data_IF_273869274325
#
_entry.id   IF_273869274325
#
_cell.length_a   1.000
_cell.length_b   1.000
_cell.length_c   1.000
_cell.angle_alpha   90.00
_cell.angle_beta   90.00
_cell.angle_gamma   90.00
#
_symmetry.space_group_name_H-M   'P 1'
#
loop_
_entity.id
_entity.type
_entity.pdbx_description
1 polymer ?
#
# COMPACT_ATOMS: atom_id res chain seq x y z
N UNK A 1 23.56 -15.17 3.14
CA UNK A 1 22.58 -13.96 3.54
C UNK A 1 23.26 -13.28 3.34
N UNK A 2 22.18 -12.35 2.84
CA UNK A 2 22.21 -10.56 2.71
C UNK A 2 21.32 -10.04 3.71
N UNK A 3 22.23 -8.81 3.98
CA UNK A 3 21.22 -7.24 4.66
C UNK A 3 21.45 -6.38 3.53
N UNK A 4 20.14 -6.14 3.29
CA UNK A 4 19.87 -4.28 2.74
C UNK A 4 19.01 -4.04 3.21
N UNK A 5 19.23 -2.54 3.14
CA UNK A 5 18.85 -1.55 3.70
C UNK A 5 17.72 -0.87 2.65
N UNK A 6 16.29 -1.02 3.35
CA UNK A 6 15.08 -0.93 2.35
C UNK A 6 14.94 0.81 2.16
N UNK A 7 15.49 1.43 3.19
CA UNK A 7 15.63 2.66 2.95
C UNK A 7 16.42 3.38 2.01
N UNK A 8 17.80 2.59 1.83
CA UNK A 8 18.64 3.49 0.98
C UNK A 8 18.51 2.89 -0.33
N UNK A 9 17.41 2.07 -0.75
CA UNK A 9 17.65 1.14 -2.03
C UNK A 9 16.94 2.48 -3.29
N UNK A 10 17.72 2.29 -3.89
CA UNK A 10 16.98 3.21 -5.29
C UNK A 10 15.71 2.46 -5.37
N UNK A 11 14.46 3.31 -5.14
CA UNK A 11 13.24 2.97 -5.42
C UNK A 11 12.61 3.86 -6.74
N UNK A 12 11.71 3.34 -7.44
CA UNK A 12 10.73 4.48 -8.35
C UNK A 12 9.88 5.45 -8.14
N UNK A 13 10.08 6.80 -8.23
CA UNK A 13 8.74 7.38 -8.54
C UNK A 13 7.90 6.95 -8.57
N UNK A 14 6.67 6.80 -7.94
CA UNK A 14 5.34 7.21 -8.57
C UNK A 14 4.48 8.17 -8.77
N UNK A 15 4.32 8.32 -10.16
CA UNK A 15 3.20 9.52 -10.54
C UNK A 15 1.84 9.28 -11.03
N UNK A 16 1.45 7.73 -11.47
CA UNK A 16 0.58 7.13 -11.96
C UNK A 16 -0.43 8.03 -10.79
N UNK A 17 -1.76 8.25 -11.51
CA UNK A 17 -3.29 8.54 -11.07
C UNK A 17 -2.83 9.99 -10.44
N UNK A 18 -1.89 10.88 -10.53
CA UNK A 18 -1.68 12.20 -10.04
C UNK A 18 -1.00 11.97 -8.64
N UNK A 19 -0.51 10.85 -8.59
CA UNK A 19 0.59 10.58 -7.45
C UNK A 19 1.72 11.47 -7.44
N UNK A 20 1.67 11.60 -5.70
CA UNK A 20 2.79 12.80 -5.64
C UNK A 20 3.76 12.35 -4.24
N UNK A 21 4.93 12.82 -3.88
CA UNK A 21 5.49 12.57 -2.81
C UNK A 21 5.57 10.91 -2.50
N UNK A 22 5.62 9.79 -3.29
CA UNK A 22 5.68 8.38 -3.54
C UNK A 22 6.77 8.03 -3.45
N UNK A 23 7.84 7.22 -3.12
CA UNK A 23 9.13 6.25 -3.66
C UNK A 23 8.04 4.69 -3.44
N UNK A 24 8.54 4.01 -4.17
CA UNK A 24 8.41 2.34 -4.16
C UNK A 24 9.37 1.96 -4.48
N UNK A 25 9.35 0.74 -3.95
CA UNK A 25 10.39 -0.10 -3.98
C UNK A 25 9.67 -1.53 -4.05
N UNK A 26 10.22 -2.12 -5.09
CA UNK A 26 9.69 -3.62 -5.65
C UNK A 26 9.65 -4.64 -4.77
N UNK A 27 9.76 -5.06 -4.41
CA UNK A 27 9.79 -6.48 -3.33
C UNK A 27 10.00 -7.80 -4.26
N UNK A 28 8.58 -7.93 -4.54
CA UNK A 28 8.22 -9.30 -5.40
C UNK A 28 7.23 -8.51 -6.79
N UNK A 29 7.92 -8.69 -7.73
CA UNK A 29 7.67 -8.57 -8.93
C UNK A 29 6.80 -9.31 -9.93
N UNK A 30 5.75 -9.28 -9.99
CA UNK A 30 4.58 -9.47 -11.05
C UNK A 30 4.89 -10.56 -12.31
N UNK A 31 5.52 -11.55 -11.59
CA UNK A 31 5.51 -12.65 -12.96
C UNK A 31 5.04 -14.03 -12.33
N UNK A 32 3.93 -13.71 -11.85
CA UNK A 32 3.05 -14.16 -10.90
C UNK A 32 1.41 -14.07 -10.40
N UNK A 33 0.93 -14.86 -9.54
CA UNK A 33 -0.32 -14.32 -8.99
C UNK A 33 -0.62 -13.29 -7.83
N UNK A 34 0.98 -12.74 -7.79
CA UNK A 34 1.01 -11.54 -6.64
C UNK A 34 2.20 -10.54 -6.64
N UNK A 35 1.90 -9.00 -6.22
CA UNK A 35 2.87 -8.45 -6.66
C UNK A 35 3.28 -7.71 -5.21
N UNK A 36 4.19 -7.18 -4.68
CA UNK A 36 4.52 -7.08 -3.40
C UNK A 36 5.29 -5.78 -3.61
N UNK A 37 5.11 -4.90 -2.85
CA UNK A 37 5.94 -3.08 -2.73
C UNK A 37 6.05 -2.82 -1.30
N UNK A 38 7.30 -1.63 -1.06
CA UNK A 38 7.33 -1.21 -0.03
C UNK A 38 6.88 0.09 -0.55
N UNK A 39 6.05 1.23 -0.36
CA UNK A 39 5.90 2.54 -0.28
C UNK A 39 6.35 3.37 0.18
N UNK A 40 7.00 4.41 0.29
CA UNK A 40 7.64 5.78 1.51
C UNK A 40 6.55 6.48 0.62
N UNK A 41 6.31 7.11 1.46
CA UNK A 41 4.65 8.49 1.13
C UNK A 41 5.70 9.30 2.53
N UNK A 42 6.27 10.76 1.52
CA UNK A 42 7.07 11.62 1.84
C UNK A 42 6.27 12.44 2.81
N UNK A 43 6.09 13.60 3.87
CA UNK A 43 5.07 14.55 4.65
C UNK A 43 4.44 15.48 3.07
N UNK A 44 2.96 15.57 3.27
CA UNK A 44 2.07 15.89 2.03
C UNK A 44 2.12 14.78 1.06
N UNK A 45 2.70 13.45 0.75
CA UNK A 45 2.77 12.39 0.15
C UNK A 45 1.38 11.87 -0.45
N UNK A 46 0.97 11.38 -1.37
CA UNK A 46 -0.27 10.79 -1.92
C UNK A 46 -0.55 9.75 -2.93
N UNK A 47 -0.68 8.46 -3.06
CA UNK A 47 -1.67 7.74 -3.62
C UNK A 47 -2.84 7.93 -4.30
N UNK A 48 -2.54 8.62 -5.55
CA UNK A 48 -4.20 9.37 -6.29
C UNK A 48 -5.18 8.38 -6.23
N UNK A 49 -6.05 9.05 -6.34
CA UNK A 49 -7.56 8.09 -6.28
C UNK A 49 -7.41 6.90 -7.76
N UNK A 50 -7.73 5.42 -7.38
CA UNK A 50 -7.28 4.50 -8.57
C UNK A 50 -8.47 3.49 -8.30
N UNK A 51 -8.66 2.80 -9.22
CA UNK A 51 -9.56 1.17 -9.13
C UNK A 51 -8.42 0.59 -8.46
N UNK A 52 -8.52 -0.58 -7.58
CA UNK A 52 -7.66 -1.95 -7.58
C UNK A 52 -8.27 -2.55 -8.38
N UNK A 53 -6.60 -3.33 -9.16
CA UNK A 53 -7.19 -4.23 -10.41
C UNK A 53 -7.32 -5.64 -9.95
N UNK A 54 -6.64 -5.94 -8.94
CA UNK A 54 -7.38 -7.38 -7.67
C UNK A 54 -7.10 -6.79 -6.26
N UNK A 55 -7.68 -7.94 -5.96
CA UNK A 55 -7.65 -7.40 -4.19
C UNK A 55 -6.23 -6.98 -3.78
N UNK A 56 -6.28 -5.54 -2.83
CA UNK A 56 -4.41 -5.02 -2.55
C UNK A 56 -5.11 -4.98 -1.16
N UNK A 57 -4.14 -5.33 -0.14
CA UNK A 57 -3.68 -5.15 1.14
C UNK A 57 -2.65 -3.75 1.47
N UNK A 58 -2.81 -2.92 2.26
CA UNK A 58 -2.15 -1.87 2.96
C UNK A 58 -2.04 -2.05 4.07
N UNK A 59 -0.46 -2.29 4.91
CA UNK A 59 0.05 -2.58 5.72
C UNK A 59 0.68 -1.00 6.34
N UNK A 60 0.57 -0.37 7.57
CA UNK A 60 1.36 0.96 7.83
C UNK A 60 2.41 -0.08 8.68
N UNK A 61 3.61 0.16 8.48
CA UNK A 61 4.59 0.13 9.10
C UNK A 61 5.61 1.05 9.67
N UNK A 62 5.37 1.93 9.27
CA UNK A 62 5.65 2.87 10.27
C UNK A 62 4.90 4.69 9.86
N UNK A 63 4.64 5.50 10.61
CA UNK A 63 4.06 6.53 10.48
C UNK A 63 2.53 6.64 10.68
N UNK A 64 1.93 7.45 10.12
CA UNK A 64 0.12 7.30 9.95
C UNK A 64 -0.27 7.82 8.71
N UNK A 65 -1.48 8.24 8.25
CA UNK A 65 -1.53 8.35 7.09
C UNK A 65 -3.43 7.89 7.20
N UNK A 66 -4.03 8.18 6.59
CA UNK A 66 -5.54 8.12 5.94
C UNK A 66 -5.53 7.27 4.47
N UNK A 67 -6.80 6.32 4.57
CA UNK A 67 -7.41 5.50 3.18
C UNK A 67 -8.61 5.85 3.02
N UNK A 68 -9.46 5.57 2.17
CA UNK A 68 -10.47 5.67 1.80
C UNK A 68 -10.98 4.12 0.33
N UNK A 69 -12.42 4.30 0.40
CA UNK A 69 -13.16 3.18 -0.53
C UNK A 69 -13.52 3.75 -0.93
N UNK A 70 -14.70 3.38 -1.80
CA UNK A 70 -15.41 3.44 -2.81
C UNK A 70 -16.45 5.19 -2.83
N UNK A 71 -16.33 5.02 -1.09
CA UNK A 71 -17.39 6.36 -0.47
C UNK A 71 -16.71 7.43 -0.75
N UNK A 72 -15.26 7.60 -1.00
CA UNK A 72 -14.34 8.60 -0.78
C UNK A 72 -14.20 9.11 0.60
N UNK A 73 -14.66 8.61 1.84
CA UNK A 73 -14.69 8.57 3.14
C UNK A 73 -13.21 8.70 3.86
N UNK A 74 -12.54 9.53 4.38
CA UNK A 74 -11.50 9.57 5.00
C UNK A 74 -11.20 8.63 6.34
N UNK A 75 -10.94 7.16 6.16
CA UNK A 75 -10.30 6.46 7.67
C UNK A 75 -8.86 7.18 7.90
N UNK A 76 -8.88 7.09 9.18
CA UNK A 76 -7.54 6.91 9.61
C UNK A 76 -6.52 6.04 9.79
N UNK A 77 -5.13 5.84 9.40
CA UNK A 77 -4.58 4.80 9.71
C UNK A 77 -3.45 5.27 9.95
N UNK A 78 -2.52 4.18 11.37
CA UNK A 78 -1.95 4.42 12.15
C UNK A 78 -0.73 3.03 11.72
N UNK A 79 0.51 2.99 12.08
CA UNK A 79 1.03 1.31 12.59
C UNK A 79 0.71 0.04 12.68
N UNK A 80 0.71 -0.26 12.33
CA UNK A 80 0.14 -2.39 13.13
C UNK A 80 -1.55 -2.19 12.70
N UNK A 81 -1.81 -1.17 11.57
CA UNK A 81 -3.28 -1.41 10.78
C UNK A 81 -3.05 -1.58 9.08
N UNK A 82 -4.19 -2.43 8.26
CA UNK A 82 -4.30 -2.26 7.36
C UNK A 82 -5.14 -1.72 6.53
N UNK A 83 -5.38 -1.19 5.48
CA UNK A 83 -6.41 -1.11 4.72
C UNK A 83 -6.77 -2.07 3.55
N UNK A 84 -7.91 -2.57 3.61
CA UNK A 84 -8.47 -3.79 2.48
C UNK A 84 -9.35 -3.40 1.42
N UNK A 85 -8.42 -3.67 0.10
CA UNK A 85 -9.61 -3.20 -0.91
C UNK A 85 -9.75 -4.21 -1.62
N UNK A 86 -10.98 -4.48 -2.11
CA UNK A 86 -11.42 -5.93 -3.56
C UNK A 86 -11.32 -5.46 -4.56
N UNK A 87 -10.90 -6.12 -5.70
CA UNK A 87 -10.89 -6.14 -7.02
C UNK A 87 -12.03 -5.00 -7.76
N UNK A 88 -11.92 -4.21 -8.16
CA UNK A 88 -12.71 -3.44 -8.72
C UNK A 88 -13.00 -1.75 -7.71
N UNK A 89 -12.68 -2.14 -6.55
CA UNK A 89 -12.83 -0.67 -5.83
C UNK A 89 -11.75 0.13 -5.61
N UNK A 90 -12.50 1.47 -6.35
CA UNK A 90 -11.79 2.31 -6.08
C UNK A 90 -11.20 3.29 -4.74
N UNK A 91 -9.90 3.47 -4.47
CA UNK A 91 -9.42 3.50 -3.10
C UNK A 91 -8.21 5.19 -3.84
N UNK A 92 -8.01 5.34 -2.28
CA UNK A 92 -7.03 6.47 -2.19
C UNK A 92 -6.03 6.42 -0.66
N UNK A 93 -4.93 6.98 -1.17
CA UNK A 93 -4.04 6.77 0.69
C UNK A 93 -3.18 7.87 0.31
N UNK A 94 -3.15 8.63 1.80
CA UNK A 94 -2.37 10.05 1.83
C UNK A 94 -1.91 9.82 3.57
N UNK A 95 -0.85 11.22 3.32
CA UNK A 95 -0.34 10.99 4.78
C UNK A 95 0.26 12.69 4.50
N UNK A 96 0.07 13.29 6.22
CA UNK A 96 0.28 14.85 6.20
C UNK A 96 1.76 14.66 6.58
N UNK A 97 2.12 13.52 7.85
CA UNK A 97 3.60 13.45 8.19
C UNK A 97 4.49 12.64 7.39
N UNK A 98 3.87 11.88 6.54
CA UNK A 98 4.78 10.82 6.57
C UNK A 98 4.80 9.36 6.81
N UNK A 99 4.55 8.32 5.97
CA UNK A 99 4.80 6.78 6.55
C UNK A 99 5.27 6.11 5.57
N UNK A 100 5.62 4.63 5.91
CA UNK A 100 5.75 3.88 4.91
C UNK A 100 5.00 2.62 5.47
N UNK A 101 4.63 1.80 4.09
CA UNK A 101 3.76 1.05 4.14
C UNK A 101 3.88 -0.05 2.91
N UNK A 102 3.49 -1.43 3.62
CA UNK A 102 3.81 -2.89 2.51
C UNK A 102 2.43 -2.91 2.17
N UNK A 103 2.75 -3.27 0.67
CA UNK A 103 1.65 -3.59 -0.30
C UNK A 103 1.55 -4.54 -0.64
N UNK A 104 0.31 -5.20 -0.57
CA UNK A 104 0.25 -6.70 -1.12
C UNK A 104 -0.92 -6.71 -2.17
N UNK A 105 -0.73 -7.37 -3.35
CA UNK A 105 -1.79 -6.74 -4.54
C UNK A 105 -1.81 -8.35 -4.91
N UNK A 106 -2.57 -9.18 -4.88
CA UNK A 106 -3.18 -10.97 -5.16
C UNK A 106 -4.13 -11.18 -6.02
N UNK A 107 -4.38 -12.03 -7.00
CA UNK A 107 -5.82 -12.21 -7.68
C UNK A 107 -6.46 -13.41 -6.29
N UNK A 108 -6.03 -13.61 -5.87
CA UNK A 108 -6.44 -14.85 -4.17
C UNK A 108 -5.14 -14.72 -3.35
N UNK A 109 -5.47 -14.75 -2.16
CA UNK A 109 -7.30 -15.22 -1.87
C UNK A 109 -8.01 -13.60 -2.14
N UNK A 110 -9.32 -13.46 -1.07
CA UNK A 110 -9.85 -11.93 -1.14
C UNK A 110 -9.00 -11.26 -0.14
N UNK A 111 -9.07 -9.76 -0.16
CA UNK A 111 -8.61 -9.17 0.83
C UNK A 111 -8.22 -8.73 1.66
N UNK A 112 -9.12 -9.62 3.06
CA UNK A 112 -8.88 -10.15 4.32
C UNK A 112 -8.24 -11.49 4.33
N UNK A 113 -8.47 -12.32 3.47
CA UNK A 113 -7.79 -13.24 3.65
C UNK A 113 -6.12 -12.95 3.50
N UNK A 114 -6.01 -12.13 2.67
CA UNK A 114 -4.42 -12.05 2.30
C UNK A 114 -3.16 -11.72 3.37
N UNK A 115 -3.94 -11.19 4.89
CA UNK A 115 -3.09 -11.22 6.22
C UNK A 115 -2.86 -12.68 6.70
N UNK A 116 -3.62 -13.72 6.33
CA UNK A 116 -3.31 -14.90 6.61
C UNK A 116 -4.03 -15.22 7.86
N UNK A 117 -3.43 -16.09 8.76
CA UNK A 117 -3.77 -15.82 10.01
C UNK A 117 -4.05 -14.53 10.76
N UNK A 118 -3.15 -13.82 10.45
CA UNK A 118 -3.05 -12.58 11.37
C UNK A 118 -4.37 -12.23 11.34
N UNK A 119 -5.05 -12.26 10.00
CA UNK A 119 -6.97 -11.72 9.80
C UNK A 119 -7.64 -12.50 10.60
N UNK A 120 -7.65 -13.09 11.17
CA UNK A 120 -8.66 -14.31 12.04
C UNK A 120 -9.00 -13.76 13.04
N UNK A 121 -8.58 -12.41 13.46
CA UNK A 121 -8.95 -11.74 15.09
C UNK A 121 -10.50 -12.35 15.22
#
# INVERSE_FOLDING_TARGET
MKILDIDTIIGSQTTAYGSQGVRRVRVHGGSGSAAVNIMHLAPGGRLGRHVAPVPQVLIVTEGQGWASGTDGEPEALMRGQAACWAAGEEHETWTDTGMTVLIVEAQSPAQESMLGEAGRG
#
